data_IF_846013491964
#
_entry.id   IF_846013491964
#
_cell.length_a   1.000
_cell.length_b   1.000
_cell.length_c   1.000
_cell.angle_alpha   90.00
_cell.angle_beta   90.00
_cell.angle_gamma   90.00
#
_symmetry.space_group_name_H-M   'P 1'
#
loop_
_entity.id
_entity.type
_entity.pdbx_description
1 polymer ?
#
# COMPACT_ATOMS: atom_id res chain seq x y z
N UNK A 1 -2.32 -7.48 9.96
CA UNK A 1 -0.72 -7.04 9.52
C UNK A 1 -1.21 -6.65 7.95
N UNK A 2 -1.62 -5.84 7.70
CA UNK A 2 -2.25 -5.32 6.57
C UNK A 2 -1.29 -4.17 6.41
N UNK A 3 -1.40 -3.74 4.36
CA UNK A 3 -0.96 -2.61 4.19
C UNK A 3 -1.27 -1.34 4.83
N UNK A 4 -2.69 -1.15 5.20
CA UNK A 4 -3.49 -0.38 5.80
C UNK A 4 -2.53 -0.12 7.55
N UNK A 5 -2.58 -1.53 7.88
CA UNK A 5 -1.91 -1.36 9.47
C UNK A 5 -0.83 -0.83 9.28
N UNK A 6 0.43 -0.72 8.76
CA UNK A 6 1.76 -0.31 7.96
C UNK A 6 1.60 1.19 7.98
N UNK A 7 1.37 1.66 6.68
CA UNK A 7 0.84 2.69 6.08
C UNK A 7 -0.65 3.25 5.82
N UNK A 8 -1.46 3.53 6.61
CA UNK A 8 -2.72 4.06 6.62
C UNK A 8 -3.09 5.37 5.45
N UNK A 9 -1.57 6.05 5.88
CA UNK A 9 -1.93 7.31 4.74
C UNK A 9 -1.56 7.14 3.33
N UNK A 10 -1.24 5.84 3.20
CA UNK A 10 -0.70 5.28 1.90
C UNK A 10 -1.94 4.45 1.19
N UNK A 11 -2.04 3.45 2.02
CA UNK A 11 -2.97 2.16 1.56
C UNK A 11 -4.36 2.52 2.25
N UNK A 12 -5.43 2.39 1.28
CA UNK A 12 -7.05 2.26 1.95
C UNK A 12 -7.53 1.11 1.61
N UNK A 13 -8.95 0.67 1.99
CA UNK A 13 -9.71 -0.32 1.76
C UNK A 13 -10.76 0.81 0.80
N UNK A 14 -11.24 0.35 -0.55
CA UNK A 14 -12.23 0.93 -0.80
C UNK A 14 -13.91 0.23 -1.21
N UNK A 15 -14.61 0.30 -0.01
CA UNK A 15 -15.35 -0.84 0.17
C UNK A 15 -16.58 -0.61 -0.63
N UNK A 16 -16.69 0.65 -1.72
CA UNK A 16 -17.72 0.77 -2.83
C UNK A 16 -17.17 -0.41 -3.90
N UNK A 17 -16.12 -0.73 -4.20
CA UNK A 17 -15.42 -1.14 -5.31
C UNK A 17 -14.88 -2.57 -4.54
N UNK A 18 -14.89 -2.52 -3.36
CA UNK A 18 -13.97 -4.21 -3.11
C UNK A 18 -12.93 -4.49 -2.72
N UNK A 19 -11.51 -3.31 -2.90
CA UNK A 19 -10.52 -3.49 -3.34
C UNK A 19 -9.75 -2.65 -2.74
N UNK A 20 -7.97 -3.22 -2.49
CA UNK A 20 -7.29 -1.84 -1.72
C UNK A 20 -7.00 -1.22 -3.01
N UNK A 21 -6.53 0.40 -2.45
CA UNK A 21 -6.67 1.28 -3.04
C UNK A 21 -4.60 1.83 -2.43
N UNK A 22 -3.94 2.68 -3.85
CA UNK A 22 -3.04 3.37 -3.00
C UNK A 22 -3.66 4.92 -3.20
N UNK A 23 -3.75 5.83 -1.94
CA UNK A 23 -4.26 6.83 -1.93
C UNK A 23 -3.08 7.75 -2.57
N UNK A 24 -2.97 8.51 -3.60
CA UNK A 24 -2.32 9.20 -4.71
C UNK A 24 -1.58 10.59 -3.66
N UNK A 25 -0.29 10.78 -3.83
CA UNK A 25 0.20 11.46 -2.94
C UNK A 25 1.44 11.95 -3.78
N UNK A 26 2.16 12.81 -3.50
CA UNK A 26 3.59 13.75 -4.34
C UNK A 26 4.85 13.10 -3.69
N UNK A 27 4.60 12.03 -2.37
CA UNK A 27 5.46 11.66 -1.97
C UNK A 27 5.45 10.16 -1.24
N UNK A 28 5.79 9.02 -1.87
CA UNK A 28 5.52 8.08 -0.49
C UNK A 28 6.84 7.66 0.11
N UNK A 29 6.67 7.38 1.56
CA UNK A 29 7.96 7.05 2.29
C UNK A 29 8.24 5.50 2.11
N UNK A 30 9.85 5.20 1.38
CA UNK A 30 10.07 4.38 0.93
C UNK A 30 9.92 3.30 2.08
N UNK A 31 10.63 3.37 3.71
CA UNK A 31 10.33 2.12 4.03
C UNK A 31 9.11 1.77 4.73
N UNK A 32 8.02 3.01 4.93
CA UNK A 32 6.50 2.63 5.36
C UNK A 32 6.39 1.37 4.44
N UNK A 33 6.52 2.14 2.48
CA UNK A 33 5.60 1.06 1.70
C UNK A 33 6.99 0.17 1.32
N UNK A 34 8.07 -0.56 1.65
CA UNK A 34 8.88 -1.19 1.68
C UNK A 34 8.55 -2.37 2.87
N UNK A 35 7.83 -2.03 3.75
CA UNK A 35 7.95 -2.82 4.95
C UNK A 35 5.98 -3.39 4.40
N UNK A 36 5.29 -2.75 3.99
CA UNK A 36 4.14 -2.82 3.05
C UNK A 36 3.98 -4.17 2.44
N UNK A 37 5.51 -3.95 1.30
CA UNK A 37 5.65 -4.68 0.32
C UNK A 37 5.98 -6.13 0.83
N UNK A 38 7.21 -6.04 1.52
CA UNK A 38 7.43 -7.17 2.44
C UNK A 38 6.41 -8.30 3.42
N UNK A 39 5.43 -7.39 4.22
CA UNK A 39 4.84 -7.88 4.72
C UNK A 39 3.21 -8.05 4.47
N UNK A 40 2.92 -8.50 2.43
CA UNK A 40 1.69 -8.64 2.15
C UNK A 40 1.57 -9.82 1.49
N UNK A 41 0.82 -10.92 1.83
CA UNK A 41 0.32 -12.33 2.21
C UNK A 41 0.64 -12.46 0.84
N UNK A 42 -0.51 -11.41 -0.13
CA UNK A 42 -0.52 -11.90 -1.76
C UNK A 42 0.32 -11.28 -2.55
N UNK A 43 1.09 -10.82 -2.13
CA UNK A 43 2.46 -9.77 -3.31
C UNK A 43 1.92 -9.05 -4.13
N UNK A 44 0.91 -8.29 -3.56
CA UNK A 44 0.21 -7.33 -4.83
C UNK A 44 0.72 -6.14 -4.63
N UNK A 45 1.62 -5.85 -3.66
CA UNK A 45 1.76 -4.13 -4.06
C UNK A 45 3.28 -4.31 -4.63
N UNK A 46 3.81 -3.57 -5.27
CA UNK A 46 5.41 -3.07 -5.94
C UNK A 46 5.35 -1.60 -6.37
N UNK A 47 6.41 -1.65 -6.15
CA UNK A 47 7.03 -0.18 -7.08
C UNK A 47 6.94 0.02 -8.79
N UNK A 48 7.00 0.84 -9.12
CA UNK A 48 6.66 0.76 -10.73
C UNK A 48 8.26 1.53 -11.33
N UNK A 49 8.47 0.04 -12.16
CA UNK A 49 9.25 0.79 -12.93
C UNK A 49 9.69 1.73 -14.00
N UNK A 50 10.13 2.61 -13.57
CA UNK A 50 10.35 3.98 -14.71
C UNK A 50 11.20 3.20 -15.76
#
# INVERSE_FOLDING_TARGET
MGCVEIAPQIFQYNESLGYMEVVEMDYYDKKDVDEAIKNCPEDCISWEKV
#
